data_IF_322893238643
#
_entry.id   IF_322893238643
#
_cell.length_a   1.000
_cell.length_b   1.000
_cell.length_c   1.000
_cell.angle_alpha   90.00
_cell.angle_beta   90.00
_cell.angle_gamma   90.00
#
_symmetry.space_group_name_H-M   'P 1'
#
loop_
_entity.id
_entity.type
_entity.pdbx_description
1 polymer ?
#
# COMPACT_ATOMS: atom_id res chain seq x y z
N UNK A 1 -6.82 -38.18 -3.75
CA UNK A 1 -6.76 -36.94 -4.16
C UNK A 1 -7.45 -36.16 -4.75
N UNK A 2 -7.95 -36.14 -5.71
CA UNK A 2 -9.09 -35.78 -6.37
C UNK A 2 -10.35 -34.43 -5.84
N UNK A 3 -10.84 -35.76 -4.61
CA UNK A 3 -11.83 -35.17 -3.51
C UNK A 3 -11.50 -33.86 -2.60
N UNK A 4 -9.76 -33.91 -2.47
CA UNK A 4 -9.62 -32.56 -1.79
C UNK A 4 -9.52 -31.25 -2.50
N UNK A 5 -8.90 -31.46 -3.55
CA UNK A 5 -8.68 -30.12 -4.55
C UNK A 5 -10.49 -29.35 -5.15
N UNK A 6 -11.21 -30.75 -4.74
CA UNK A 6 -12.88 -30.19 -5.12
C UNK A 6 -13.29 -29.26 -4.14
N UNK A 7 -13.10 -29.89 -3.08
CA UNK A 7 -13.78 -29.26 -1.73
C UNK A 7 -12.83 -27.60 -1.30
N UNK A 8 -11.30 -27.97 -1.49
CA UNK A 8 -10.77 -26.37 -1.90
C UNK A 8 -11.10 -25.89 -2.17
N UNK A 9 -11.77 -26.30 -4.01
CA UNK A 9 -12.05 -24.92 -4.77
C UNK A 9 -13.33 -24.62 -4.92
N UNK A 10 -14.51 -25.25 -3.92
CA UNK A 10 -15.97 -24.83 -3.73
C UNK A 10 -15.75 -23.63 -2.29
N UNK A 11 -14.78 -24.05 -1.12
CA UNK A 11 -14.65 -23.32 -0.20
C UNK A 11 -14.17 -21.75 -0.74
N UNK A 12 -12.82 -22.26 -1.53
CA UNK A 12 -12.23 -20.50 -2.39
C UNK A 12 -13.98 -19.74 -3.03
N UNK A 13 -14.53 -20.80 -4.04
CA UNK A 13 -15.84 -20.08 -4.25
C UNK A 13 -16.42 -19.35 -3.57
N UNK A 14 -16.85 -20.14 -2.00
CA UNK A 14 -18.07 -19.88 -1.50
C UNK A 14 -17.22 -18.49 -0.99
N UNK A 15 -15.98 -18.61 -0.29
CA UNK A 15 -15.16 -17.04 -0.05
C UNK A 15 -15.30 -16.00 -0.62
N UNK A 16 -14.73 -16.37 -2.11
CA UNK A 16 -14.77 -15.18 -3.14
C UNK A 16 -16.37 -14.63 -2.95
N UNK A 17 -17.49 -15.92 -3.14
CA UNK A 17 -18.98 -15.26 -3.16
C UNK A 17 -19.09 -14.33 -1.76
N UNK A 18 -18.57 -15.06 -0.55
CA UNK A 18 -19.12 -13.92 0.43
C UNK A 18 -18.72 -13.00 0.43
N UNK A 19 -17.65 -12.65 -0.10
CA UNK A 19 -16.58 -11.64 0.32
C UNK A 19 -17.01 -10.45 -1.22
N UNK A 20 -17.63 -11.28 -2.41
CA UNK A 20 -18.18 -10.23 -3.03
C UNK A 20 -19.65 -9.42 -2.52
N UNK A 21 -20.61 -10.71 -2.08
CA UNK A 21 -22.01 -10.61 -1.14
C UNK A 21 -21.50 -8.62 -0.32
N UNK A 22 -20.42 -9.10 0.47
CA UNK A 22 -20.34 -8.07 1.27
C UNK A 22 -19.77 -6.71 0.87
N UNK A 23 -19.58 -6.55 -0.21
CA UNK A 23 -19.12 -5.27 -1.02
C UNK A 23 -17.50 -4.95 -0.32
N UNK A 24 -17.03 -5.96 0.50
CA UNK A 24 -15.89 -5.69 0.70
C UNK A 24 -14.48 -6.36 0.05
N UNK A 25 -14.87 -6.91 -1.02
CA UNK A 25 -13.89 -7.05 -1.90
C UNK A 25 -14.36 -6.09 -3.06
N UNK A 26 -13.52 -5.00 -2.72
CA UNK A 26 -13.71 -4.02 -4.48
C UNK A 26 -13.44 -4.83 -5.51
N UNK A 27 -14.28 -4.80 -6.24
CA UNK A 27 -14.55 -5.54 -7.54
C UNK A 27 -13.11 -5.50 -7.94
N UNK A 28 -12.62 -6.53 -8.44
CA UNK A 28 -11.39 -6.48 -9.03
C UNK A 28 -11.29 -5.90 -10.74
N UNK A 29 -10.87 -5.32 -10.83
CA UNK A 29 -11.36 -4.41 -12.15
C UNK A 29 -11.97 -3.19 -11.74
N UNK A 30 -11.75 -2.22 -11.39
CA UNK A 30 -12.54 -0.98 -11.39
C UNK A 30 -11.49 0.24 -10.26
N UNK A 31 -10.71 0.14 -10.65
CA UNK A 31 -9.49 1.06 -9.99
C UNK A 31 -9.61 2.12 -11.09
N UNK A 32 -10.16 4.02 -10.90
CA UNK A 32 -9.87 4.98 -12.11
C UNK A 32 -8.89 4.98 -12.46
N UNK A 33 -8.83 4.81 -13.71
CA UNK A 33 -7.77 5.35 -14.54
C UNK A 33 -6.69 6.81 -14.64
N UNK A 34 -6.23 6.90 -13.66
CA UNK A 34 -5.13 8.12 -13.47
C UNK A 34 -3.86 8.06 -14.23
N UNK A 35 -3.12 9.31 -14.14
CA UNK A 35 -1.83 9.48 -14.71
C UNK A 35 -1.37 8.63 -13.52
N UNK A 36 -0.93 7.78 -12.69
CA UNK A 36 -0.49 7.09 -12.23
C UNK A 36 -0.47 5.65 -12.81
N UNK A 37 -1.36 5.25 -13.88
CA UNK A 37 -1.38 3.77 -14.70
C UNK A 37 -0.38 4.25 -16.21
N UNK A 38 0.31 5.08 -16.03
CA UNK A 38 1.25 4.76 -17.36
C UNK A 38 2.57 3.87 -17.05
N UNK A 39 3.12 4.06 -18.11
CA UNK A 39 4.22 3.06 -18.36
C UNK A 39 5.42 3.91 -16.84
N UNK A 40 5.89 3.37 -16.48
CA UNK A 40 7.12 4.19 -15.59
C UNK A 40 8.39 4.29 -16.46
N UNK A 41 8.36 4.14 -17.51
CA UNK A 41 9.49 4.89 -18.55
C UNK A 41 10.95 4.80 -17.58
N UNK A 42 11.96 5.69 -18.88
CA UNK A 42 13.46 4.85 -18.53
C UNK A 42 13.45 6.51 -17.49
N UNK A 43 13.02 7.93 -17.59
CA UNK A 43 13.57 8.50 -16.44
C UNK A 43 12.73 9.12 -14.95
N UNK A 44 13.29 8.24 -14.46
CA UNK A 44 12.55 7.88 -12.74
C UNK A 44 13.20 8.94 -11.45
N UNK A 45 12.71 9.47 -10.55
CA UNK A 45 13.37 10.55 -10.06
C UNK A 45 12.76 9.47 -8.79
N UNK A 46 13.62 10.08 -7.32
CA UNK A 46 12.83 9.60 -5.85
C UNK A 46 13.00 11.10 -5.25
N UNK A 47 12.53 10.39 -4.57
CA UNK A 47 12.20 11.31 -3.09
C UNK A 47 11.60 10.65 -1.74
N UNK A 48 12.55 11.13 -1.05
CA UNK A 48 12.63 10.66 0.19
C UNK A 48 13.05 11.19 1.39
N UNK A 49 12.06 11.16 2.32
CA UNK A 49 11.40 11.88 4.01
C UNK A 49 11.54 10.91 5.12
N UNK A 50 11.68 11.66 6.21
CA UNK A 50 11.84 10.70 7.63
C UNK A 50 11.10 11.46 8.58
N UNK A 51 9.97 10.10 8.97
CA UNK A 51 9.09 10.65 10.09
C UNK A 51 9.18 10.17 11.55
N UNK A 52 9.20 10.98 12.87
CA UNK A 52 9.08 9.74 14.25
C UNK A 52 8.19 9.23 14.07
N UNK A 53 8.74 7.69 14.35
CA UNK A 53 7.58 6.66 14.63
C UNK A 53 6.47 7.07 15.49
N UNK A 54 6.73 7.90 16.58
CA UNK A 54 6.19 8.53 17.72
C UNK A 54 4.80 9.12 16.83
N UNK A 55 4.60 10.12 16.33
CA UNK A 55 3.81 10.95 15.84
C UNK A 55 2.44 10.24 15.29
N UNK A 56 3.22 8.68 14.42
CA UNK A 56 2.30 8.02 13.52
C UNK A 56 1.71 6.86 14.62
N UNK A 57 2.19 6.44 16.13
CA UNK A 57 2.26 5.81 16.95
C UNK A 57 1.19 6.37 17.80
N UNK A 58 1.11 7.85 17.95
CA UNK A 58 -0.05 8.77 18.71
C UNK A 58 -1.07 8.47 17.84
N UNK A 59 -1.22 8.91 16.70
CA UNK A 59 -2.61 8.86 15.61
C UNK A 59 -3.14 7.48 16.24
N UNK A 60 -2.42 6.75 15.51
CA UNK A 60 -2.66 4.99 15.47
C UNK A 60 -3.32 4.94 17.08
N UNK A 61 -2.70 4.93 18.17
CA UNK A 61 -3.51 5.09 19.63
C UNK A 61 -4.71 5.21 20.20
N UNK A 62 -4.89 6.98 19.02
CA UNK A 62 -5.78 7.81 19.34
C UNK A 62 -6.83 7.13 19.03
N UNK A 63 -7.23 6.80 17.78
CA UNK A 63 -8.21 6.63 16.64
C UNK A 63 -8.36 4.79 16.52
N UNK A 64 -7.51 3.96 17.56
CA UNK A 64 -7.62 2.60 17.90
C UNK A 64 -7.46 1.92 15.77
N UNK A 65 -6.34 2.33 15.18
CA UNK A 65 -5.50 1.82 14.20
C UNK A 65 -4.31 1.60 14.00
N UNK A 66 -3.90 0.39 13.25
CA UNK A 66 -2.27 0.81 13.42
C UNK A 66 -1.59 1.39 12.47
N UNK A 67 -0.67 1.57 13.18
CA UNK A 67 0.54 2.79 12.44
C UNK A 67 0.81 2.42 11.19
N UNK A 68 0.70 1.29 10.53
CA UNK A 68 0.32 1.08 8.97
C UNK A 68 -0.72 1.56 8.49
N UNK A 69 -1.85 1.67 8.91
CA UNK A 69 -2.91 1.92 8.49
C UNK A 69 -2.69 3.25 8.72
N UNK A 70 -2.27 4.00 9.49
CA UNK A 70 -1.96 5.86 9.69
C UNK A 70 -0.90 6.27 8.45
N UNK A 71 0.24 5.48 8.15
CA UNK A 71 1.05 5.58 7.20
C UNK A 71 0.27 5.50 6.11
N UNK A 72 -0.63 4.58 5.43
CA UNK A 72 -1.36 4.07 4.20
C UNK A 72 -1.94 5.46 3.76
N UNK A 73 -2.95 6.36 5.05
CA UNK A 73 -3.29 7.13 4.94
C UNK A 73 -2.81 8.64 4.67
N UNK A 74 -1.54 8.72 4.82
CA UNK A 74 -0.54 9.81 5.11
C UNK A 74 -0.66 9.64 3.26
N UNK A 75 -0.47 8.59 3.00
CA UNK A 75 0.09 8.36 1.41
C UNK A 75 -1.10 8.56 0.37
N UNK A 76 -2.83 7.90 1.29
CA UNK A 76 -4.03 8.63 0.57
C UNK A 76 -4.21 10.12 0.36
N UNK A 77 -4.09 10.97 1.88
CA UNK A 77 -4.11 12.27 1.72
C UNK A 77 -3.33 12.75 1.00
N UNK A 78 -1.84 12.36 0.46
CA UNK A 78 -0.85 13.05 -0.10
C UNK A 78 -1.10 13.04 -1.67
N UNK A 79 -1.72 12.17 -2.34
CA UNK A 79 -2.17 11.37 -3.23
C UNK A 79 -3.75 12.26 -3.78
N UNK A 80 -4.83 12.47 -2.88
CA UNK A 80 -5.81 12.95 -3.16
C UNK A 80 -5.25 14.39 -3.45
N UNK A 81 -4.32 15.43 -2.02
CA UNK A 81 -4.07 16.65 -2.63
C UNK A 81 -3.13 17.14 -3.88
N UNK A 82 -2.25 15.94 -4.17
CA UNK A 82 -1.37 16.23 -5.68
C UNK A 82 -2.22 16.23 -7.10
N UNK A 83 -3.88 15.07 -6.72
CA UNK A 83 -4.33 14.74 -7.87
C UNK A 83 -5.24 16.28 -7.86
N UNK A 84 -5.54 16.93 -6.84
CA UNK A 84 -6.52 18.04 -6.72
C UNK A 84 -5.31 19.34 -7.29
N UNK A 85 -4.41 19.51 -7.14
CA UNK A 85 -3.76 20.55 -7.73
C UNK A 85 -3.54 20.32 -8.67
N UNK A 86 -3.79 18.65 -9.40
CA UNK A 86 -3.07 18.57 -11.00
C UNK A 86 -4.71 18.61 -11.98
N UNK A 87 -5.97 19.04 -11.26
CA UNK A 87 -6.76 19.20 -11.16
C UNK A 87 -7.48 17.81 -12.16
N UNK A 88 -7.09 16.93 -11.56
CA UNK A 88 -6.96 15.39 -11.61
C UNK A 88 -7.54 14.24 -10.82
N UNK A 89 -8.08 15.15 -9.75
CA UNK A 89 -8.61 13.54 -9.07
C UNK A 89 -10.08 12.74 -9.83
N UNK A 90 -10.17 11.84 -9.70
CA UNK A 90 -11.70 10.63 -10.06
C UNK A 90 -12.25 11.08 -9.05
N UNK A 91 -13.70 10.75 -9.65
CA UNK A 91 -15.04 10.48 -8.36
C UNK A 91 -14.74 9.59 -7.69
N UNK A 92 -14.68 9.07 -8.05
CA UNK A 92 -13.96 7.07 -6.92
C UNK A 92 -12.74 7.22 -6.45
N UNK A 93 -13.19 6.33 -5.62
CA UNK A 93 -11.17 5.82 -4.55
C UNK A 93 -10.57 5.45 -5.62
N UNK A 94 -9.60 5.90 -5.32
CA UNK A 94 -8.17 4.82 -6.21
C UNK A 94 -7.80 3.89 -5.01
N UNK A 95 -7.04 2.73 -5.66
CA UNK A 95 -6.70 1.54 -5.26
C UNK A 95 -5.27 1.29 -4.98
N UNK A 96 -4.63 1.02 -3.73
CA UNK A 96 -3.21 0.66 -3.61
C UNK A 96 -2.99 -0.54 -3.54
N UNK A 97 -2.15 -1.46 -4.14
CA UNK A 97 -1.55 -2.29 -4.21
C UNK A 97 -1.03 -2.74 -3.07
N UNK A 98 -0.78 -3.75 -1.82
CA UNK A 98 0.36 -3.79 -0.70
C UNK A 98 0.44 -5.36 -0.11
N UNK A 99 1.66 -5.90 0.04
CA UNK A 99 2.09 -7.10 0.12
C UNK A 99 1.33 -7.45 1.63
N UNK A 100 0.76 -8.58 1.83
CA UNK A 100 0.36 -9.08 3.28
C UNK A 100 1.57 -10.24 2.94
N UNK A 101 2.10 -10.31 4.68
CA UNK A 101 2.87 -10.92 5.12
C UNK A 101 2.06 -12.36 5.49
N UNK A 102 2.45 -13.68 5.06
CA UNK A 102 2.09 -14.68 5.60
C UNK A 102 3.35 -15.71 6.08
N UNK A 103 3.98 -14.55 6.72
CA UNK A 103 4.75 -15.72 7.45
C UNK A 103 3.99 -16.52 8.53
N UNK A 104 4.63 -18.18 9.03
CA UNK A 104 3.91 -18.68 10.27
C UNK A 104 5.21 -18.65 11.40
N UNK A 105 5.86 -18.45 10.89
CA UNK A 105 7.06 -18.61 11.75
C UNK A 105 8.41 -17.49 12.20
N UNK A 106 9.51 -18.19 12.97
CA UNK A 106 10.56 -17.25 12.73
C UNK A 106 11.37 -17.82 12.07
N UNK A 107 11.75 -18.72 11.36
CA UNK A 107 12.61 -19.68 10.62
C UNK A 107 12.83 -18.36 9.86
N UNK A 108 14.53 -18.61 9.18
CA UNK A 108 15.07 -17.26 8.41
C UNK A 108 14.79 -18.06 7.21
N UNK A 109 14.22 -19.36 6.42
CA UNK A 109 13.95 -19.52 5.14
C UNK A 109 12.89 -19.22 4.63
N UNK A 110 11.78 -18.87 5.50
CA UNK A 110 10.52 -18.55 4.61
C UNK A 110 10.34 -17.00 4.34
N UNK A 111 11.71 -16.22 3.94
CA UNK A 111 12.02 -14.99 3.75
C UNK A 111 11.19 -14.10 2.81
N UNK A 112 10.66 -14.79 1.91
CA UNK A 112 9.56 -14.14 0.72
C UNK A 112 8.59 -14.70 0.26
N UNK A 113 7.14 -15.22 1.40
CA UNK A 113 6.41 -15.79 1.63
C UNK A 113 5.14 -14.82 1.46
N UNK A 114 4.64 -13.62 0.88
CA UNK A 114 3.43 -12.60 0.95
C UNK A 114 2.72 -12.83 0.00
N UNK A 115 1.14 -12.90 0.39
CA UNK A 115 0.14 -12.78 -0.74
C UNK A 115 0.17 -10.82 -1.27
N UNK A 116 -0.84 -10.46 -1.68
CA UNK A 116 -1.18 -9.21 -2.11
C UNK A 116 -2.76 -8.59 -2.04
N UNK A 117 -2.54 -7.60 -1.41
CA UNK A 117 -4.30 -7.26 -0.93
C UNK A 117 -4.20 -5.55 -1.78
N UNK A 118 -5.72 -5.76 -2.35
CA UNK A 118 -5.97 -4.21 -3.16
C UNK A 118 -6.47 -3.51 -1.93
N UNK A 119 -6.58 -2.39 -1.42
CA UNK A 119 -7.05 -1.40 0.01
C UNK A 119 -7.52 -0.27 -1.35
N UNK A 120 -8.86 0.00 -0.66
CA UNK A 120 -9.39 1.03 -0.55
C UNK A 120 -8.78 2.18 0.23
N UNK A 121 -7.93 3.64 -1.09
CA UNK A 121 -7.16 4.36 -0.42
C UNK A 121 -8.34 5.68 0.42
N UNK A 122 -9.68 5.57 0.02
CA UNK A 122 -10.84 6.56 0.22
C UNK A 122 -10.24 8.29 0.00
N UNK A 123 -9.43 8.14 -1.30
CA UNK A 123 -8.84 9.50 -2.11
C UNK A 123 -10.24 10.00 -2.33
N UNK A 124 -11.21 9.71 -2.66
CA UNK A 124 -12.59 10.43 -2.84
C UNK A 124 -13.21 11.29 -1.73
N UNK A 125 -12.93 10.75 -0.57
CA UNK A 125 -13.33 11.32 0.74
C UNK A 125 -12.15 12.78 1.27
N UNK A 126 -12.91 13.84 1.40
CA UNK A 126 -11.94 15.02 2.18
C UNK A 126 -12.24 14.92 3.13
N UNK A 127 -12.41 13.99 4.11
CA UNK A 127 -12.19 14.21 5.85
C UNK A 127 -11.17 12.63 5.89
N UNK A 128 -10.05 13.02 6.66
CA UNK A 128 -9.27 12.52 6.87
C UNK A 128 -9.39 11.24 7.59
N UNK A 129 -10.56 11.41 9.08
CA UNK A 129 -10.75 10.48 10.00
C UNK A 129 -11.38 9.42 9.26
N UNK A 130 -12.30 9.79 7.93
CA UNK A 130 -13.25 9.33 7.05
C UNK A 130 -12.23 8.24 6.07
N UNK A 131 -11.34 8.75 5.62
CA UNK A 131 -10.39 8.29 4.89
C UNK A 131 -9.89 7.15 5.52
N UNK A 132 -9.07 7.60 6.75
CA UNK A 132 -8.62 6.52 7.75
C UNK A 132 -9.18 5.38 8.47
N UNK A 133 -10.78 5.54 8.54
CA UNK A 133 -11.65 4.73 8.40
C UNK A 133 -11.88 3.72 7.33
N UNK A 134 -12.10 3.93 6.30
CA UNK A 134 -12.23 3.06 4.85
C UNK A 134 -10.66 2.35 4.71
N UNK A 135 -9.46 2.63 4.81
CA UNK A 135 -8.28 2.38 4.77
C UNK A 135 -8.42 1.41 5.93
N UNK A 136 -8.58 1.60 7.27
CA UNK A 136 -8.59 0.62 8.39
C UNK A 136 -9.29 -0.66 8.24
N UNK A 137 -10.48 -0.48 7.76
CA UNK A 137 -11.94 -1.48 7.30
C UNK A 137 -11.03 -1.85 6.08
N UNK A 138 -10.83 -1.51 5.16
CA UNK A 138 -10.30 -2.21 3.97
C UNK A 138 -8.90 -3.23 4.41
N UNK A 139 -7.79 -2.99 4.70
CA UNK A 139 -6.85 -3.43 5.28
C UNK A 139 -7.01 -4.37 6.43
N UNK A 140 -7.93 -4.43 7.33
CA UNK A 140 -8.45 -5.48 8.69
C UNK A 140 -9.05 -6.79 7.12
N UNK A 141 -9.81 -6.06 6.82
CA UNK A 141 -10.57 -7.06 6.04
C UNK A 141 -9.53 -7.79 5.33
N UNK A 142 -8.55 -7.59 4.46
CA UNK A 142 -7.93 -8.03 3.60
C UNK A 142 -6.74 -8.67 3.88
N UNK A 143 -6.00 -8.22 5.22
CA UNK A 143 -5.36 -9.21 6.38
C UNK A 143 -5.99 -10.76 6.69
N UNK A 144 -7.33 -10.53 7.14
CA UNK A 144 -7.79 -11.53 6.99
C UNK A 144 -8.55 -12.59 5.89
N UNK A 145 -8.54 -11.74 5.11
CA UNK A 145 -9.38 -12.83 3.98
C UNK A 145 -7.43 -13.63 3.40
N UNK A 146 -6.78 -12.88 3.37
CA UNK A 146 -5.28 -13.53 2.66
C UNK A 146 -4.78 -14.58 3.69
N UNK A 147 -4.95 -14.32 4.96
CA UNK A 147 -4.30 -15.25 6.44
C UNK A 147 -5.25 -16.61 6.32
N UNK A 148 -6.39 -16.66 5.65
CA UNK A 148 -7.77 -17.25 5.48
C UNK A 148 -7.32 -18.51 4.64
N UNK A 149 -6.44 -17.76 3.48
CA UNK A 149 -6.23 -18.68 2.45
C UNK A 149 -4.94 -19.50 2.43
N UNK A 150 -4.94 -21.01 1.69
CA UNK A 150 -3.84 -21.89 1.75
C UNK A 150 -2.67 -20.84 1.66
N UNK A 151 -1.11 -20.50 1.85
CA UNK A 151 -0.31 -19.84 1.37
C UNK A 151 -0.16 -20.18 -0.15
N UNK A 152 -0.50 -21.31 -0.80
CA UNK A 152 0.12 -21.29 -2.16
C UNK A 152 -1.55 -20.60 -3.40
N UNK A 153 -2.17 -20.55 -2.35
CA UNK A 153 -3.61 -20.04 -2.98
C UNK A 153 -3.33 -18.52 -3.30
N UNK A 154 -3.10 -17.61 -2.07
CA UNK A 154 -2.29 -16.61 -1.81
C UNK A 154 -1.18 -15.80 -2.76
N UNK A 155 -0.43 -16.93 -2.57
CA UNK A 155 0.58 -16.52 -4.17
C UNK A 155 0.48 -16.57 -5.17
N UNK A 156 -0.91 -17.14 -5.58
CA UNK A 156 -1.46 -17.87 -7.11
C UNK A 156 -2.31 -15.83 -7.16
N UNK A 157 -2.97 -15.57 -6.01
CA UNK A 157 -4.08 -14.50 -6.12
C UNK A 157 -2.93 -13.13 -6.49
N UNK A 158 -1.74 -13.21 -5.06
CA UNK A 158 -1.17 -11.71 -5.93
C UNK A 158 -0.50 -12.04 -7.33
N UNK A 159 -0.04 -12.74 -7.93
CA UNK A 159 0.13 -13.19 -9.38
C UNK A 159 -1.00 -13.07 -10.23
N UNK A 160 -1.82 -12.72 -9.94
CA UNK A 160 -3.16 -12.87 -10.77
C UNK A 160 -3.78 -10.98 -10.32
N UNK A 161 -3.67 -10.69 -9.66
CA UNK A 161 -4.07 -9.59 -9.12
C UNK A 161 -2.59 -8.63 -10.11
N UNK A 162 -1.05 -8.91 -9.91
CA UNK A 162 -0.34 -8.24 -11.09
C UNK A 162 0.08 -8.43 -12.38
N UNK A 163 -0.87 -9.66 -13.01
CA UNK A 163 -0.63 -10.03 -14.33
C UNK A 163 -1.08 -9.26 -15.80
N UNK A 164 -2.50 -8.14 -15.04
CA UNK A 164 -2.98 -7.34 -15.88
C UNK A 164 -2.05 -6.01 -16.15
N UNK A 165 -1.40 -5.57 -15.37
CA UNK A 165 -0.39 -4.37 -14.99
C UNK A 165 0.49 -3.84 -16.26
N UNK A 166 -0.22 -3.37 -16.64
CA UNK A 166 1.13 -2.29 -18.13
C UNK A 166 -0.06 -3.14 -19.34
N UNK A 167 -1.10 -4.11 -18.81
CA UNK A 167 -1.44 -4.26 -20.90
C UNK A 167 -2.31 -3.39 -21.27
N UNK A 168 -2.38 -2.28 -20.80
CA UNK A 168 -3.49 -1.20 -21.29
C UNK A 168 -4.42 -1.32 -22.01
N UNK A 169 -5.63 -2.72 -21.84
CA UNK A 169 -6.60 -3.45 -22.51
C UNK A 169 -7.72 -3.52 -21.57
N UNK A 170 -7.38 -3.66 -20.91
CA UNK A 170 -8.33 -3.65 -19.43
C UNK A 170 -8.05 -2.28 -18.64
N UNK A 171 -9.24 -1.68 -17.29
CA UNK A 171 -9.55 -1.12 -16.32
C UNK A 171 -8.04 -1.42 -15.40
N UNK A 172 -7.44 -0.61 -14.58
CA UNK A 172 -6.37 -1.01 -13.73
C UNK A 172 -7.26 -1.91 -12.51
N UNK A 173 -5.82 -2.34 -11.94
CA UNK A 173 -6.71 -3.35 -10.87
C UNK A 173 -6.38 -2.36 -9.91
N UNK A 174 -5.38 -1.72 -9.57
CA UNK A 174 -4.72 -0.32 -8.73
C UNK A 174 -4.23 0.64 -9.38
N UNK A 175 -3.74 1.70 -8.46
CA UNK A 175 -3.49 2.74 -8.95
C UNK A 175 -1.51 2.80 -8.61
N UNK A 176 -1.70 2.32 -7.48
CA UNK A 176 -0.64 2.37 -6.70
C UNK A 176 0.00 1.34 -6.17
N UNK A 177 1.36 1.00 -6.22
CA UNK A 177 1.74 -0.02 -5.23
C UNK A 177 2.78 0.73 -3.83
N UNK A 178 2.29 -0.01 -3.04
CA UNK A 178 2.75 0.74 -1.65
C UNK A 178 3.42 -0.13 -1.05
N UNK A 179 4.67 -0.87 -1.03
CA UNK A 179 5.57 -1.20 0.18
C UNK A 179 6.19 -1.04 1.14
N UNK A 180 5.57 -2.36 2.17
CA UNK A 180 6.09 -1.90 3.46
C UNK A 180 7.20 -2.23 4.21
N UNK A 181 8.10 -2.44 4.67
CA UNK A 181 9.54 -3.61 5.17
C UNK A 181 10.22 -2.63 6.62
N UNK A 182 9.59 -3.76 7.57
CA UNK A 182 10.87 -3.57 8.75
C UNK A 182 12.52 -3.60 8.37
N UNK A 183 12.94 -2.87 9.13
CA UNK A 183 14.56 -2.24 9.26
C UNK A 183 14.83 -3.23 10.75
N UNK A 184 15.97 -3.72 10.79
CA UNK A 184 16.38 -3.64 12.06
C UNK A 184 16.87 -2.82 12.95
N UNK A 185 16.70 -3.25 14.03
CA UNK A 185 16.32 -2.02 15.31
C UNK A 185 18.19 -1.72 15.85
N UNK A 186 18.62 -3.12 15.73
CA UNK A 186 19.68 -3.03 16.58
C UNK A 186 21.03 -2.09 15.17
N UNK A 187 22.10 -1.21 15.46
CA UNK A 187 23.30 -0.81 15.05
C UNK A 187 23.78 -1.40 13.92
N UNK A 188 23.46 -1.42 12.37
CA UNK A 188 24.19 -2.49 11.71
C UNK A 188 25.44 -1.71 10.86
N UNK A 189 26.83 -2.67 10.61
CA UNK A 189 27.94 -1.70 10.08
C UNK A 189 28.47 -3.09 9.37
N UNK A 190 29.04 -2.68 8.39
CA UNK A 190 29.97 -2.97 7.19
C UNK A 190 31.16 -2.65 7.29
N UNK A 191 31.98 -3.48 7.54
CA UNK A 191 33.38 -3.16 7.46
C UNK A 191 34.05 -2.01 8.63
N UNK A 192 32.96 -2.35 9.34
CA UNK A 192 33.75 -0.75 10.39
C UNK A 192 33.13 0.87 10.41
N UNK A 193 32.40 0.56 9.27
CA UNK A 193 31.34 1.79 8.64
C UNK A 193 29.79 1.91 9.74
N UNK A 194 29.40 2.19 9.63
CA UNK A 194 28.19 2.21 10.85
C UNK A 194 27.20 2.55 9.44
N UNK A 195 25.92 1.89 9.40
CA UNK A 195 24.95 2.17 8.74
C UNK A 195 24.03 3.35 9.15
N UNK A 196 23.61 4.27 8.50
CA UNK A 196 23.06 5.72 9.16
C UNK A 196 21.67 5.71 8.56
N UNK A 197 21.52 5.24 7.21
CA UNK A 197 19.51 5.32 7.02
C UNK A 197 19.91 3.87 5.65
N UNK A 198 18.47 3.58 5.47
CA UNK A 198 18.56 2.66 4.50
C UNK A 198 16.86 3.09 3.99
N UNK A 199 16.75 2.68 2.77
CA UNK A 199 15.75 3.67 1.71
C UNK A 199 14.80 2.62 1.06
N UNK A 200 13.86 2.30 1.78
CA UNK A 200 12.93 1.34 0.42
C UNK A 200 12.94 1.56 -0.65
N UNK A 201 13.02 1.43 -1.62
CA UNK A 201 12.63 1.84 -2.78
C UNK A 201 11.51 0.58 -3.84
N UNK A 202 9.97 0.99 -3.62
CA UNK A 202 9.56 -0.10 -4.27
C UNK A 202 9.53 0.03 -5.63
N UNK A 203 9.31 -1.23 -5.99
CA UNK A 203 9.77 -1.96 -7.47
C UNK A 203 8.48 -1.13 -8.25
N UNK A 204 8.93 -0.40 -9.80
CA UNK A 204 8.19 0.03 -10.49
C UNK A 204 7.31 -1.05 -11.33
N UNK A 205 6.05 -1.42 -11.78
CA UNK A 205 5.60 -2.48 -12.71
C UNK A 205 5.35 -1.61 -13.58
N UNK A 206 5.58 -2.47 -15.04
CA UNK A 206 4.87 -1.66 -16.12
C UNK A 206 3.77 -1.43 -16.15
N UNK A 207 2.97 -0.32 -16.30
CA UNK A 207 1.65 0.35 -16.34
C UNK A 207 1.91 0.99 -15.10
N UNK A 208 2.80 1.00 -13.79
CA UNK A 208 2.77 2.30 -12.56
C UNK A 208 3.80 3.57 -13.18
N UNK A 209 3.68 4.51 -12.93
CA UNK A 209 3.72 6.16 -13.20
C UNK A 209 4.86 6.08 -11.62
N UNK A 210 4.03 6.18 -10.66
CA UNK A 210 4.11 6.27 -9.11
C UNK A 210 4.17 5.08 -8.03
N UNK A 211 5.13 4.67 -7.60
CA UNK A 211 4.92 3.67 -6.29
C UNK A 211 5.77 3.91 -5.26
N UNK A 212 5.22 3.80 -4.08
CA UNK A 212 5.65 4.22 -2.80
C UNK A 212 6.47 3.19 -1.55
N UNK A 213 7.61 3.53 -1.23
CA UNK A 213 8.35 2.48 -0.44
C UNK A 213 8.30 2.93 1.34
N UNK A 214 8.34 2.13 1.96
CA UNK A 214 8.24 2.82 3.34
C UNK A 214 9.25 1.65 4.46
N UNK A 215 10.02 2.14 5.18
CA UNK A 215 11.19 1.56 5.96
C UNK A 215 11.08 2.29 7.16
N UNK A 216 10.48 1.03 8.37
CA UNK A 216 10.71 1.92 9.71
C UNK A 216 11.64 0.80 10.26
N UNK A 217 12.64 1.96 11.36
CA UNK A 217 13.84 1.44 12.50
C UNK A 217 13.20 1.05 13.77
N UNK A 218 11.66 1.63 14.03
CA UNK A 218 11.26 1.76 15.06
C UNK A 218 11.36 2.90 15.93
N UNK A 219 12.38 3.74 15.66
CA UNK A 219 12.49 5.67 15.75
C UNK A 219 11.82 6.52 14.63
N UNK A 220 12.10 6.01 13.48
CA UNK A 220 12.10 6.51 12.24
C UNK A 220 10.47 5.78 11.31
N UNK A 221 9.71 6.18 10.29
CA UNK A 221 9.40 5.73 9.12
C UNK A 221 10.12 6.42 8.34
N UNK A 222 10.56 5.99 7.10
CA UNK A 222 10.97 6.28 5.89
C UNK A 222 9.92 6.69 4.95
N UNK A 223 9.90 7.69 4.37
CA UNK A 223 8.75 7.12 3.28
C UNK A 223 9.50 7.43 1.91
N UNK A 224 10.00 6.82 0.97
CA UNK A 224 9.87 6.79 -0.33
C UNK A 224 9.13 7.05 -1.52
N UNK A 225 9.36 8.03 -2.82
CA UNK A 225 8.40 8.03 -3.32
C UNK A 225 9.07 7.99 -4.95
N UNK A 226 8.72 6.97 -5.45
CA UNK A 226 9.35 6.52 -6.94
C UNK A 226 8.82 6.87 -8.09
N UNK A 227 8.55 7.21 -9.05
CA UNK A 227 7.92 8.03 -10.19
C UNK A 227 8.76 8.55 -11.16
N UNK A 228 8.30 8.82 -12.32
CA UNK A 228 8.50 8.67 -13.32
C UNK A 228 8.12 10.25 -13.64
N UNK A 229 9.17 11.25 -14.05
CA UNK A 229 9.00 12.67 -13.67
C UNK A 229 8.54 13.18 -14.82
N UNK A 230 8.41 12.55 -15.86
CA UNK A 230 7.32 13.34 -17.53
C UNK A 230 6.14 13.00 -16.70
N UNK A 231 5.63 11.95 -16.17
CA UNK A 231 4.12 11.42 -16.27
C UNK A 231 3.39 12.24 -14.40
N UNK A 232 4.57 12.33 -13.51
CA UNK A 232 4.12 13.07 -12.58
C UNK A 232 5.65 13.62 -12.04
N UNK A 233 5.00 15.08 -12.43
CA UNK A 233 6.30 16.40 -12.18
C UNK A 233 6.59 16.64 -10.73
N UNK A 234 7.35 16.89 -10.07
CA UNK A 234 7.61 17.30 -8.77
C UNK A 234 7.52 16.44 -7.53
N UNK A 235 8.15 15.22 -7.57
CA UNK A 235 7.95 14.04 -6.52
C UNK A 235 8.46 14.41 -5.39
N UNK A 236 9.24 15.61 -5.28
CA UNK A 236 9.70 16.35 -3.79
C UNK A 236 8.45 17.14 -3.21
N UNK A 237 7.21 17.15 -3.80
CA UNK A 237 6.00 17.98 -3.53
C UNK A 237 5.09 17.08 -2.08
N UNK A 238 5.55 15.25 -3.23
CA UNK A 238 5.02 14.23 -1.94
C UNK A 238 5.42 14.52 -0.96
N UNK A 239 6.69 14.71 -0.48
CA UNK A 239 6.97 15.31 0.87
C UNK A 239 6.70 16.01 1.71
N UNK A 240 6.39 16.66 1.46
CA UNK A 240 5.29 17.86 1.74
C UNK A 240 3.77 17.72 2.26
N UNK A 241 3.61 17.08 1.09
CA UNK A 241 1.86 16.51 1.13
C UNK A 241 1.34 15.36 2.21
N UNK A 242 2.39 14.50 2.65
CA UNK A 242 2.80 13.85 3.88
C UNK A 242 2.92 14.45 4.58
N UNK A 243 3.69 15.27 5.14
CA UNK A 243 3.75 16.43 6.46
C UNK A 243 2.40 16.91 6.19
N UNK A 244 1.59 17.37 5.45
CA UNK A 244 0.49 17.84 5.80
C UNK A 244 -0.54 16.97 5.78
N UNK A 245 -0.65 16.07 5.84
CA UNK A 245 -1.07 14.62 5.75
C UNK A 245 -1.47 14.27 7.24
N UNK A 246 -0.42 13.53 7.83
CA UNK A 246 0.56 13.64 9.10
C UNK A 246 -0.81 14.58 10.27
N UNK A 247 -0.02 16.33 9.32
CA UNK A 247 -0.77 17.24 10.47
C UNK A 247 -2.68 17.07 10.49
N UNK A 248 -3.40 16.69 9.36
CA UNK A 248 -4.79 16.58 9.22
C UNK A 248 -5.08 15.56 10.09
N UNK A 249 -4.55 14.12 10.08
CA UNK A 249 -4.83 13.16 10.96
C UNK A 249 -4.46 13.55 12.08
N UNK A 250 -3.49 14.16 12.82
CA UNK A 250 -3.45 14.73 14.41
C UNK A 250 -4.72 15.61 14.93
N UNK A 251 -4.68 16.24 14.04
CA UNK A 251 -6.11 16.97 13.87
C UNK A 251 -7.51 16.30 14.02
N UNK A 252 -7.48 15.60 13.30
CA UNK A 252 -8.75 14.51 13.53
C UNK A 252 -8.71 13.68 14.13
N UNK A 253 -7.26 13.05 15.08
CA UNK A 253 -7.12 12.42 16.40
C UNK A 253 -7.15 12.80 17.51
N UNK A 254 -7.58 14.34 17.63
CA UNK A 254 -7.30 15.19 18.50
C UNK A 254 -6.15 15.35 19.17
N UNK A 255 -5.10 15.96 18.70
CA UNK A 255 -3.53 15.75 18.97
C UNK A 255 -2.95 16.94 18.60
#
# INVERSE_FOLDING_TARGET
RAAGTARAARRSASAIRAALRERELFPVFRAPRTMFNAPAGGDRSVAVRSWPMARITDVAKAVGVSPNDVSVAMISGALREYLIECDALPETPMLGMLPVSMRTGTEANERNIFGSAVCNLGTHLEDPAQRLRVINRSMDYNKRFIRSLPQQVAIHLAGLICAPVGSGRIPPVFNVSISQVPAPREALYRGGARLLATYALAPTLSGQALNFGLISDGANVTFSVVGNTATVPGLERFLDLFETALKDLERAAGL
#
